data_IF_370464848716
#
_entry.id   IF_370464848716
#
_cell.length_a   1.000
_cell.length_b   1.000
_cell.length_c   1.000
_cell.angle_alpha   90.00
_cell.angle_beta   90.00
_cell.angle_gamma   90.00
#
_symmetry.space_group_name_H-M   'P 1'
#
loop_
_entity.id
_entity.type
_entity.pdbx_description
1 polymer ?
#
# COMPACT_ATOMS: atom_id res chain seq x y z
N UNK A 1 16.44 11.46 -6.73
CA UNK A 1 15.73 11.50 -8.15
C UNK A 1 15.02 12.77 -8.17
N UNK A 2 14.61 13.66 -9.60
CA UNK A 2 13.98 14.40 -9.40
C UNK A 2 12.27 14.08 -9.31
N UNK A 3 11.61 15.12 -8.55
CA UNK A 3 10.08 15.11 -8.13
C UNK A 3 9.59 14.67 -9.52
N UNK A 4 9.90 15.32 -10.46
CA UNK A 4 9.24 14.97 -12.06
C UNK A 4 9.49 13.18 -12.31
N UNK A 5 10.25 12.63 -12.18
CA UNK A 5 10.55 11.08 -12.10
C UNK A 5 9.89 10.29 -11.53
N UNK A 6 9.81 11.03 -9.80
CA UNK A 6 8.99 9.96 -8.90
C UNK A 6 7.21 10.40 -9.07
N UNK A 7 6.76 11.63 -9.38
CA UNK A 7 6.08 11.71 -10.02
C UNK A 7 4.90 10.35 -11.47
N UNK A 8 6.08 10.34 -12.34
CA UNK A 8 5.89 9.77 -13.46
C UNK A 8 5.99 8.63 -12.82
N UNK A 9 6.32 8.02 -12.13
CA UNK A 9 6.60 6.40 -11.27
C UNK A 9 5.50 7.07 -10.84
N UNK A 10 4.97 7.09 -10.27
CA UNK A 10 3.62 7.04 -9.10
C UNK A 10 2.70 6.79 -10.48
N UNK A 11 2.26 8.15 -11.25
CA UNK A 11 1.23 7.76 -11.93
C UNK A 11 1.37 6.52 -13.44
N UNK A 12 2.32 6.10 -13.61
CA UNK A 12 2.94 4.75 -14.28
C UNK A 12 1.98 3.17 -12.77
N UNK A 13 2.31 3.54 -11.89
CA UNK A 13 1.87 2.78 -10.95
C UNK A 13 0.50 2.47 -10.59
N UNK A 14 -0.23 3.96 -10.19
CA UNK A 14 -1.95 3.98 -10.29
C UNK A 14 -2.54 3.59 -11.65
N UNK A 15 -1.55 3.97 -12.82
CA UNK A 15 -2.26 3.43 -14.09
C UNK A 15 -2.56 1.67 -14.28
N UNK A 16 -1.52 0.99 -13.88
CA UNK A 16 -0.75 -0.38 -13.64
C UNK A 16 -2.09 -1.13 -12.92
N UNK A 17 -1.78 -0.63 -11.62
CA UNK A 17 -2.99 -0.83 -10.78
C UNK A 17 -4.17 -0.96 -10.92
N UNK A 18 -5.12 -0.11 -11.94
CA UNK A 18 -5.97 -0.16 -12.59
C UNK A 18 -6.18 -0.98 -13.79
N UNK A 19 -4.80 -1.22 -14.24
CA UNK A 19 -4.94 -2.43 -15.36
C UNK A 19 -5.08 -3.77 -14.43
N UNK A 20 -4.31 -3.94 -13.25
CA UNK A 20 -5.20 -5.53 -12.30
C UNK A 20 -6.07 -5.27 -12.21
N UNK A 21 -6.91 -3.63 -11.92
CA UNK A 21 -8.61 -4.23 -11.50
C UNK A 21 -9.19 -4.83 -12.49
N UNK A 22 -9.02 -3.97 -13.44
CA UNK A 22 -9.59 -4.16 -15.04
C UNK A 22 -9.23 -5.79 -15.58
N UNK A 23 -8.16 -6.14 -15.34
CA UNK A 23 -8.21 -7.50 -15.91
C UNK A 23 -7.78 -8.48 -15.14
N UNK A 24 -8.36 -8.46 -13.96
CA UNK A 24 -8.28 -9.78 -12.78
C UNK A 24 -9.34 -10.87 -13.07
N UNK A 25 -11.11 -10.46 -13.33
CA UNK A 25 -11.69 -11.26 -14.19
C UNK A 25 -11.53 -12.64 -14.69
N UNK A 26 -10.21 -11.49 -15.96
CA UNK A 26 -10.45 -12.66 -17.08
C UNK A 26 -9.47 -13.92 -17.01
N UNK A 27 -8.42 -13.43 -15.44
CA UNK A 27 -7.86 -14.23 -14.98
C UNK A 27 -8.43 -16.05 -14.83
N UNK A 28 -9.54 -16.04 -14.05
CA UNK A 28 -10.43 -17.00 -13.64
C UNK A 28 -10.91 -17.54 -15.14
N UNK A 29 -11.63 -17.08 -15.98
CA UNK A 29 -12.07 -17.32 -17.51
C UNK A 29 -11.29 -17.97 -18.22
N UNK A 30 -9.42 -17.65 -18.28
CA UNK A 30 -8.38 -18.31 -18.80
C UNK A 30 -8.12 -19.74 -18.07
N UNK A 31 -8.83 -19.50 -16.82
CA UNK A 31 -7.82 -20.58 -16.76
C UNK A 31 -9.12 -22.15 -16.57
N UNK A 32 -10.44 -21.76 -17.17
CA UNK A 32 -11.54 -22.69 -17.38
C UNK A 32 -11.16 -22.74 -18.84
N UNK A 33 -10.55 -22.19 -19.91
CA UNK A 33 -10.10 -22.42 -21.28
C UNK A 33 -9.35 -22.51 -21.75
N UNK A 34 -8.16 -22.10 -21.53
CA UNK A 34 -6.57 -22.67 -21.59
C UNK A 34 -6.20 -21.90 -23.29
N UNK A 35 -7.56 -20.81 -23.47
CA UNK A 35 -7.49 -20.46 -25.08
C UNK A 35 -5.96 -19.44 -25.31
N UNK A 36 -4.89 -19.80 -25.36
CA UNK A 36 -3.61 -18.68 -25.79
C UNK A 36 -4.10 -17.72 -26.76
N UNK A 37 -4.83 -17.90 -27.50
CA UNK A 37 -5.07 -16.43 -28.55
C UNK A 37 -6.12 -16.07 -28.35
N UNK A 38 -6.90 -16.00 -27.18
CA UNK A 38 -8.22 -15.27 -26.25
C UNK A 38 -7.76 -14.14 -26.84
N UNK A 39 -8.61 -12.95 -25.74
CA UNK A 39 -8.45 -11.99 -25.06
C UNK A 39 -8.33 -12.06 -23.99
N UNK A 40 -8.21 -13.17 -23.19
CA UNK A 40 -8.56 -13.70 -21.58
C UNK A 40 -7.18 -13.53 -21.14
N UNK A 41 -6.12 -14.51 -22.33
CA UNK A 41 -4.86 -14.49 -22.17
C UNK A 41 -3.92 -13.22 -22.18
N UNK A 42 -4.55 -12.63 -22.95
CA UNK A 42 -3.97 -10.90 -23.15
C UNK A 42 -4.20 -10.32 -22.07
N UNK A 43 -5.24 -10.56 -21.20
CA UNK A 43 -5.22 -9.89 -20.22
C UNK A 43 -4.87 -10.52 -19.11
N UNK A 44 -4.70 -11.25 -18.56
CA UNK A 44 -3.57 -12.32 -18.05
C UNK A 44 -1.75 -12.10 -18.05
N UNK A 45 -1.43 -11.93 -19.49
CA UNK A 45 0.07 -11.23 -19.63
C UNK A 45 -0.25 -9.58 -19.11
N UNK A 46 -1.32 -8.71 -19.36
CA UNK A 46 -1.66 -7.09 -18.84
C UNK A 46 -0.99 -7.27 -17.13
N UNK A 47 -2.35 -8.21 -16.79
CA UNK A 47 -2.10 -8.29 -15.43
C UNK A 47 -0.99 -8.41 -14.62
N UNK A 48 -0.17 -9.89 -15.32
CA UNK A 48 1.09 -10.67 -15.05
C UNK A 48 1.94 -9.13 -14.71
N UNK A 49 2.30 -8.20 -15.82
CA UNK A 49 3.26 -7.50 -16.49
C UNK A 49 2.84 -6.17 -15.28
N UNK A 50 1.59 -5.82 -15.29
CA UNK A 50 0.97 -4.64 -14.33
C UNK A 50 1.58 -5.23 -12.48
N UNK A 51 2.06 -6.37 -12.02
CA UNK A 51 2.22 -6.68 -10.53
C UNK A 51 3.21 -6.32 -10.11
N UNK A 52 4.05 -5.53 -10.57
CA UNK A 52 5.23 -4.29 -9.94
C UNK A 52 4.50 -3.17 -9.39
N UNK A 53 3.30 -2.85 -9.93
CA UNK A 53 2.71 -1.73 -9.30
C UNK A 53 2.67 -0.96 -7.91
N UNK A 54 2.19 -2.11 -7.47
CA UNK A 54 2.03 -2.34 -5.86
C UNK A 54 3.81 -1.93 -5.53
N UNK A 55 4.50 -3.18 -5.55
CA UNK A 55 5.82 -2.96 -4.88
C UNK A 55 6.11 -1.41 -4.71
N UNK A 56 6.15 -1.01 -6.23
CA UNK A 56 7.31 0.43 -6.65
C UNK A 56 5.81 1.35 -5.62
N UNK A 57 4.74 1.07 -5.56
CA UNK A 57 4.12 2.09 -4.86
C UNK A 57 4.53 2.30 -3.38
N UNK A 58 4.62 1.24 -2.90
CA UNK A 58 5.19 1.03 -1.61
C UNK A 58 6.47 1.78 -1.22
N UNK A 59 7.62 1.46 -2.58
CA UNK A 59 8.64 2.28 -2.37
C UNK A 59 8.67 3.63 -2.70
N UNK A 60 8.18 3.81 -3.24
CA UNK A 60 8.10 5.49 -3.23
C UNK A 60 7.47 5.91 -2.38
N UNK A 61 6.44 5.57 -1.76
CA UNK A 61 5.99 6.11 -0.63
C UNK A 61 7.28 6.22 0.48
N UNK A 62 7.74 4.85 0.94
CA UNK A 62 8.58 4.80 2.03
C UNK A 62 10.32 6.08 1.63
N UNK A 63 10.20 5.96 0.30
CA UNK A 63 11.78 6.88 -0.50
C UNK A 63 11.24 8.02 -0.38
N UNK A 64 9.76 9.06 -0.55
CA UNK A 64 9.41 10.24 0.16
C UNK A 64 9.26 10.58 1.17
N UNK A 65 8.82 9.55 1.97
CA UNK A 65 9.15 9.84 3.51
C UNK A 65 10.91 9.64 4.40
N UNK A 66 11.27 8.67 3.50
CA UNK A 66 12.93 8.97 4.13
C UNK A 66 13.43 10.16 3.48
N UNK A 67 13.40 10.97 1.89
CA UNK A 67 13.54 12.48 1.65
C UNK A 67 12.83 13.35 2.41
N UNK A 68 11.64 13.25 3.16
CA UNK A 68 11.44 14.26 3.51
C UNK A 68 11.96 14.57 5.40
N UNK A 69 11.99 13.18 5.85
CA UNK A 69 12.79 13.02 7.20
C UNK A 69 14.13 12.91 7.43
N UNK A 70 14.86 12.98 6.01
CA UNK A 70 16.55 12.84 6.04
C UNK A 70 17.07 13.85 5.33
N UNK A 71 16.28 14.47 4.81
CA UNK A 71 16.43 16.01 3.81
C UNK A 71 17.53 16.75 4.87
N UNK A 72 16.95 17.35 5.95
CA UNK A 72 18.26 18.20 6.87
C UNK A 72 19.56 17.27 7.26
N UNK A 73 19.19 15.71 7.63
CA UNK A 73 20.17 14.72 8.08
C UNK A 73 21.44 14.86 6.76
N UNK A 74 20.74 14.57 5.49
CA UNK A 74 21.81 14.41 4.33
C UNK A 74 22.26 15.78 3.80
N UNK A 75 21.71 17.05 4.28
CA UNK A 75 22.36 18.12 3.88
C UNK A 75 23.61 18.42 4.84
N UNK A 76 23.17 18.17 5.90
CA UNK A 76 24.65 18.20 7.12
C UNK A 76 25.90 17.34 6.93
N UNK A 77 25.95 16.32 5.84
CA UNK A 77 26.95 15.36 5.97
C UNK A 77 26.81 14.71 6.92
N UNK A 78 25.60 14.34 7.85
CA UNK A 78 25.85 12.99 8.56
C UNK A 78 24.45 11.77 8.20
N UNK A 79 24.29 11.66 7.02
CA UNK A 79 24.20 10.40 6.25
C UNK A 79 22.47 10.23 6.83
N UNK A 80 22.37 8.92 7.54
CA UNK A 80 21.30 8.61 7.69
C UNK A 80 20.89 8.11 9.80
N UNK A 81 21.84 8.92 10.24
CA UNK A 81 22.33 8.59 11.31
C UNK A 81 21.51 9.74 12.33
N UNK A 82 21.73 11.04 11.68
CA UNK A 82 21.45 12.33 12.14
C UNK A 82 19.36 12.39 11.95
N UNK A 83 18.95 11.41 10.72
CA UNK A 83 17.45 11.55 11.17
C UNK A 83 16.89 11.47 12.23
N UNK A 84 15.60 12.54 12.59
CA UNK A 84 14.84 12.41 14.08
C UNK A 84 13.58 11.98 13.44
N UNK A 85 12.56 11.47 13.42
CA UNK A 85 10.91 11.78 12.99
C UNK A 85 10.06 11.72 14.59
N UNK A 86 9.65 13.03 14.53
CA UNK A 86 8.69 12.51 15.95
C UNK A 86 7.36 12.09 15.43
N UNK A 87 7.76 10.89 15.89
CA UNK A 87 6.74 9.78 16.01
C UNK A 87 4.94 10.27 16.01
N UNK A 88 4.62 10.68 16.98
CA UNK A 88 3.54 11.49 17.09
C UNK A 88 3.04 11.98 16.77
N UNK A 89 3.72 13.53 15.56
CA UNK A 89 2.81 14.12 14.98
C UNK A 89 3.30 13.26 13.30
N UNK A 90 4.06 12.31 13.40
CA UNK A 90 4.05 11.13 12.09
C UNK A 90 3.11 10.51 12.11
N UNK A 91 2.75 10.11 12.70
CA UNK A 91 0.78 9.02 13.14
C UNK A 91 -0.19 9.86 12.61
N UNK A 92 -0.14 10.77 13.41
CA UNK A 92 -1.08 11.52 13.32
C UNK A 92 -1.54 12.34 12.14
N UNK A 93 -0.42 12.83 11.34
CA UNK A 93 -0.40 13.24 10.00
C UNK A 93 -0.57 11.97 9.07
N UNK A 94 -0.34 10.62 9.52
CA UNK A 94 -0.74 9.53 8.64
C UNK A 94 -2.25 9.04 8.71
N UNK A 95 -2.70 9.40 10.03
CA UNK A 95 -3.77 9.12 10.33
C UNK A 95 -4.80 9.86 9.73
N UNK A 96 -4.95 11.33 9.71
CA UNK A 96 -5.49 12.13 8.61
C UNK A 96 -5.60 11.99 7.29
N UNK A 97 -4.17 11.74 6.64
CA UNK A 97 -4.13 11.45 5.18
C UNK A 97 -4.50 10.25 4.42
N UNK A 98 -4.25 9.11 5.63
CA UNK A 98 -4.62 7.89 4.67
C UNK A 98 -5.58 7.19 5.97
N UNK A 99 -6.02 7.52 7.04
CA UNK A 99 -6.70 6.79 8.04
C UNK A 99 -8.27 7.53 7.81
N UNK A 100 -8.31 8.66 8.00
CA UNK A 100 -9.83 9.59 7.33
C UNK A 100 -10.57 8.92 6.10
N UNK A 101 -9.95 9.29 5.25
CA UNK A 101 -9.93 8.95 3.68
C UNK A 101 -10.70 7.53 3.54
N UNK A 102 -9.43 6.29 3.95
CA UNK A 102 -10.25 5.10 4.50
C UNK A 102 -11.18 4.41 4.98
N UNK A 103 -11.68 5.27 6.87
CA UNK A 103 -12.71 5.06 6.82
C UNK A 103 -14.08 5.88 6.26
N UNK A 104 -13.91 6.79 5.50
CA UNK A 104 -14.93 7.72 4.94
C UNK A 104 -15.33 6.63 3.33
N UNK A 105 -14.39 6.08 3.09
CA UNK A 105 -14.60 4.96 1.44
C UNK A 105 -15.39 4.17 2.37
N UNK A 106 -14.74 3.64 3.26
CA UNK A 106 -15.14 1.89 3.98
C UNK A 106 -16.59 2.24 4.29
N UNK A 107 -17.16 3.30 4.88
CA UNK A 107 -18.76 3.69 5.49
C UNK A 107 -19.18 3.50 4.13
N UNK A 108 -18.94 4.61 3.07
CA UNK A 108 -19.92 5.06 1.98
C UNK A 108 -19.54 3.70 1.22
N UNK A 109 -18.47 2.78 0.81
CA UNK A 109 -19.22 0.94 0.61
C UNK A 109 -20.26 0.47 0.76
N UNK A 110 -19.95 0.28 2.24
CA UNK A 110 -20.60 -0.56 3.22
C UNK A 110 -22.53 0.34 2.95
N UNK A 111 -22.76 1.60 2.89
CA UNK A 111 -23.14 2.03 2.41
C UNK A 111 -24.33 2.06 1.38
N UNK A 112 -23.50 1.74 -0.18
CA UNK A 112 -23.73 1.46 -1.22
C UNK A 112 -24.10 0.24 -1.35
N UNK A 113 -22.91 -1.24 -1.12
CA UNK A 113 -24.26 -2.00 -0.46
C UNK A 113 -25.26 -2.59 0.21
N UNK A 114 -25.65 -1.38 0.51
CA UNK A 114 -26.85 -1.32 1.64
C UNK A 114 -26.94 -2.16 3.33
N UNK A 115 -25.35 -2.40 3.19
CA UNK A 115 -24.98 -3.59 4.67
C UNK A 115 -24.88 -2.50 5.95
N UNK A 116 -25.61 -1.31 5.45
CA UNK A 116 -25.41 -0.35 6.79
C UNK A 116 -26.73 -0.66 7.29
N UNK A 117 -27.99 -0.39 6.45
CA UNK A 117 -29.28 -1.05 6.89
C UNK A 117 -29.79 -2.40 7.11
N UNK A 118 -28.86 -3.11 8.14
CA UNK A 118 -28.79 -4.56 8.91
C UNK A 118 -30.28 -4.39 9.22
N UNK A 119 -30.45 -5.83 9.11
CA UNK A 119 -31.82 -5.96 9.66
C UNK A 119 -32.27 -5.80 11.01
N UNK A 120 -33.88 -5.12 10.96
CA UNK A 120 -34.69 -4.37 11.93
C UNK A 120 -34.12 -5.49 13.82
N UNK A 121 -33.18 -5.33 13.77
CA UNK A 121 -32.27 -5.57 15.29
C UNK A 121 -31.70 -5.30 15.86
N UNK A 122 -31.99 -4.75 17.38
CA UNK A 122 -30.74 -3.40 18.00
C UNK A 122 -29.45 -3.92 17.80
N UNK A 123 -29.46 -5.09 17.84
CA UNK A 123 -27.78 -6.03 17.68
C UNK A 123 -27.16 -5.47 16.38
N UNK A 124 -27.72 -5.44 15.24
CA UNK A 124 -26.75 -5.22 14.02
C UNK A 124 -25.71 -4.35 14.21
N UNK A 125 -25.67 -3.44 15.04
CA UNK A 125 -24.02 -2.81 15.15
C UNK A 125 -23.02 -3.74 15.81
N UNK A 126 -23.62 -4.48 16.90
CA UNK A 126 -22.41 -5.32 17.48
C UNK A 126 -22.03 -6.68 16.66
N UNK A 127 -22.73 -6.82 15.39
CA UNK A 127 -22.61 -7.60 14.47
C UNK A 127 -21.54 -7.39 13.09
N UNK A 128 -21.70 -6.04 13.33
CA UNK A 128 -21.30 -5.29 11.82
C UNK A 128 -19.56 -5.36 12.46
N UNK A 129 -18.59 -4.93 13.41
CA UNK A 129 -17.50 -5.48 13.91
C UNK A 129 -16.98 -6.44 13.99
N UNK A 130 -17.69 -7.68 14.30
CA UNK A 130 -16.83 -8.97 13.81
C UNK A 130 -17.23 -9.27 12.38
N UNK A 131 -17.69 -9.05 11.63
CA UNK A 131 -18.07 -9.02 10.38
C UNK A 131 -17.27 -8.37 9.63
N UNK A 132 -16.57 -7.24 9.83
CA UNK A 132 -15.88 -6.25 8.62
C UNK A 132 -14.45 -6.67 9.17
N UNK A 133 -14.02 -7.43 10.33
CA UNK A 133 -12.83 -8.20 10.97
C UNK A 133 -12.75 -9.45 10.17
N UNK A 134 -13.38 -10.32 9.87
CA UNK A 134 -13.97 -11.33 8.85
C UNK A 134 -13.52 -10.87 7.69
N UNK A 135 -14.26 -10.13 7.11
CA UNK A 135 -14.42 -10.10 5.35
C UNK A 135 -13.52 -8.22 4.80
N UNK A 136 -13.42 -7.61 6.27
CA UNK A 136 -13.29 -6.09 5.30
C UNK A 136 -14.48 -5.44 5.31
N UNK A 137 -14.28 -4.12 4.60
CA UNK A 137 -15.22 -3.20 3.58
C UNK A 137 -15.25 -4.26 1.75
N UNK A 138 -14.39 -3.91 1.67
CA UNK A 138 -13.57 -4.60 0.72
C UNK A 138 -12.54 -5.58 0.31
N UNK A 139 -12.07 -6.41 -0.71
CA UNK A 139 -10.91 -7.29 -0.98
C UNK A 139 -9.62 -6.28 -0.99
N UNK A 140 -10.40 -5.00 -1.81
CA UNK A 140 -8.88 -4.22 -2.18
C UNK A 140 -8.47 -3.51 -1.83
N UNK A 141 -9.34 -3.36 -0.27
CA UNK A 141 -8.71 -2.75 0.79
C UNK A 141 -7.34 -3.20 1.43
N UNK A 142 -7.04 -4.35 1.04
CA UNK A 142 -5.90 -4.98 1.90
C UNK A 142 -4.78 -4.12 1.46
N UNK A 143 -4.45 -3.36 -0.04
CA UNK A 143 -3.61 -2.55 -0.18
C UNK A 143 -3.24 -1.39 0.94
N UNK A 144 -4.55 -1.04 1.82
CA UNK A 144 -4.38 0.13 2.77
C UNK A 144 -4.05 -0.54 3.97
N UNK A 145 -4.05 -2.12 4.25
CA UNK A 145 -3.26 -2.41 5.85
C UNK A 145 -2.30 -2.47 5.47
N UNK A 146 -1.27 -3.45 4.12
CA UNK A 146 -0.51 -3.19 3.84
C UNK A 146 0.27 -1.81 4.12
N UNK A 147 0.24 -0.33 3.81
CA UNK A 147 0.39 0.63 3.73
C UNK A 147 0.37 1.22 5.33
N UNK A 148 -0.64 0.94 6.10
CA UNK A 148 -0.72 1.30 7.49
C UNK A 148 0.30 0.33 8.25
N UNK A 149 0.62 -0.65 8.10
CA UNK A 149 1.68 -1.62 8.69
C UNK A 149 3.19 -1.11 7.99
N UNK A 150 3.31 -0.82 6.82
CA UNK A 150 4.70 -0.21 6.42
C UNK A 150 4.58 1.19 7.57
N UNK A 151 3.57 2.58 7.52
CA UNK A 151 3.46 3.31 7.77
C UNK A 151 3.89 3.57 9.66
N UNK A 152 3.53 2.60 9.87
CA UNK A 152 3.67 1.94 11.50
C UNK A 152 4.96 1.55 11.48
N UNK A 153 5.42 0.80 10.93
CA UNK A 153 7.09 0.04 10.88
C UNK A 153 7.84 1.77 10.72
N UNK A 154 7.95 2.72 10.01
CA UNK A 154 8.72 3.65 9.06
C UNK A 154 9.41 3.85 10.11
N UNK A 155 8.74 4.35 11.40
CA UNK A 155 9.77 5.42 12.34
C UNK A 155 10.50 4.33 12.86
N UNK A 156 10.43 3.49 13.30
CA UNK A 156 11.47 2.18 13.92
C UNK A 156 12.14 1.55 12.93
N UNK A 157 11.73 1.88 11.69
CA UNK A 157 12.86 0.84 10.33
C UNK A 157 13.61 2.03 9.92
N UNK A 158 13.44 3.25 10.39
CA UNK A 158 14.39 4.35 10.13
C UNK A 158 15.36 4.89 10.96
N UNK A 159 14.84 4.69 12.48
CA UNK A 159 15.93 4.60 13.22
C UNK A 159 16.58 3.17 13.41
N UNK A 160 16.13 1.91 13.13
CA UNK A 160 17.27 1.06 13.00
C UNK A 160 18.09 1.12 12.09
N UNK A 161 18.16 1.41 10.70
CA UNK A 161 18.91 1.94 9.89
C UNK A 161 19.77 3.17 10.05
N UNK A 162 19.23 4.04 10.62
CA UNK A 162 20.33 5.03 11.18
C UNK A 162 21.34 4.80 12.25
N UNK A 163 21.17 3.54 13.15
CA UNK A 163 22.09 3.18 14.11
C UNK A 163 22.81 1.88 13.61
N UNK A 164 22.32 1.10 12.50
CA UNK A 164 23.10 0.11 12.08
C UNK A 164 23.60 0.05 10.65
N UNK A 165 24.63 1.15 10.97
CA UNK A 165 24.93 1.45 9.43
C UNK A 165 25.89 0.55 8.28
N UNK A 166 26.69 -0.64 9.39
CA UNK A 166 27.09 -1.33 8.77
C UNK A 166 26.42 -3.11 8.09
N UNK A 167 25.33 -3.02 8.64
CA UNK A 167 24.18 -3.88 8.36
C UNK A 167 23.16 -3.28 7.51
N UNK A 168 22.91 -2.57 6.66
CA UNK A 168 22.08 -1.68 5.54
C UNK A 168 22.36 -2.98 4.64
N UNK A 169 23.56 -2.92 4.19
CA UNK A 169 23.79 -3.00 2.73
C UNK A 169 23.47 -5.10 2.89
N UNK A 170 23.98 -5.76 4.33
CA UNK A 170 23.64 -6.98 4.17
C UNK A 170 21.91 -7.48 4.38
N UNK A 171 21.46 -6.25 5.11
CA UNK A 171 19.78 -6.40 5.17
C UNK A 171 18.77 -6.38 3.90
N UNK A 172 19.26 -5.68 3.00
CA UNK A 172 18.93 -5.21 1.51
C UNK A 172 19.80 -6.16 0.31
N UNK A 173 20.44 -7.12 0.85
CA UNK A 173 20.77 -8.35 0.21
C UNK A 173 20.02 -9.75 0.41
N UNK A 174 20.10 -9.57 1.87
CA UNK A 174 18.85 -10.83 2.55
C UNK A 174 17.69 -10.40 2.05
N UNK A 175 16.89 -9.47 1.95
CA UNK A 175 15.98 -8.81 1.68
C UNK A 175 15.42 -9.26 0.28
N UNK A 176 16.28 -9.19 -0.57
CA UNK A 176 16.97 -9.74 -2.27
C UNK A 176 16.67 -11.10 -2.59
N UNK A 177 16.93 -12.11 -1.09
CA UNK A 177 17.41 -13.26 -1.61
C UNK A 177 16.14 -13.79 -1.14
N UNK A 178 15.37 -12.95 -0.01
CA UNK A 178 14.39 -13.67 0.47
C UNK A 178 12.50 -13.13 -0.12
N UNK A 179 13.13 -12.73 -1.41
CA UNK A 179 11.89 -12.16 -2.17
C UNK A 179 11.70 -13.37 -3.32
#
# INVERSE_FOLDING_TARGET
>A
MSRFRTDLLRLLSMTMVLAIHATGPYEYRFLGSHDFFSQDFLAVILNQLARFSVPVFVSLSGFGLTMKYGSQSLKSGNGLSGIQVPAISFYRERLYKIGLPFLFWSVLYLAIQGKLKGPWNQQWPLDLVPYLYRTGADYHFYFFHIIFECYFLFPILLWVFSKLEKLRLPLLIVSFLLQ
#
